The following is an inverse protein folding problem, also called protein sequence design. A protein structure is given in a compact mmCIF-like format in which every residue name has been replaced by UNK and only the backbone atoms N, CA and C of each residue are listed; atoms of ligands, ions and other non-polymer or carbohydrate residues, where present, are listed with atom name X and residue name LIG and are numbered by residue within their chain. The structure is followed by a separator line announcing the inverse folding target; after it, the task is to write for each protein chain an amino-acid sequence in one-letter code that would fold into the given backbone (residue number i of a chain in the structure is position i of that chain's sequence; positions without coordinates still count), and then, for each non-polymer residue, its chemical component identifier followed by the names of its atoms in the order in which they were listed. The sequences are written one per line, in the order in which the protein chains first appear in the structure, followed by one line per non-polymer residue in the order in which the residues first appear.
data_IF_378190523542
#
_entry.id   IF_378190523542
#
_cell.length_a   1.000
_cell.length_b   1.000
_cell.length_c   1.000
_cell.angle_alpha   90.00
_cell.angle_beta   90.00
_cell.angle_gamma   90.00
#
_symmetry.space_group_name_H-M   'P 1'
#
loop_
_entity.id
_entity.type
_entity.pdbx_description
1 polymer ?
#
# COMPACT_ATOMS: atom_id res chain seq x y z
N UNK A 1 -13.34 6.58 -13.61
CA UNK A 1 -13.41 6.99 -12.52
C UNK A 1 -14.01 7.77 -11.35
N UNK A 2 -13.74 9.17 -11.68
CA UNK A 2 -14.05 10.15 -11.18
C UNK A 2 -15.66 10.71 -11.46
N UNK A 3 -15.82 10.74 -12.81
CA UNK A 3 -17.31 10.90 -13.73
C UNK A 3 -18.06 10.04 -12.81
N UNK A 4 -17.81 8.50 -12.87
CA UNK A 4 -18.83 7.75 -12.37
C UNK A 4 -19.09 7.95 -11.07
N UNK A 5 -18.63 8.13 -10.14
CA UNK A 5 -18.66 8.82 -8.54
C UNK A 5 -19.30 10.17 -8.62
N UNK A 6 -18.74 10.87 -9.21
CA UNK A 6 -19.95 11.80 -9.45
C UNK A 6 -21.12 11.63 -9.88
N UNK A 7 -21.47 10.79 -10.76
CA UNK A 7 -22.78 10.14 -11.11
C UNK A 7 -23.60 9.33 -10.07
N UNK A 8 -23.08 8.94 -9.39
CA UNK A 8 -23.51 8.24 -8.35
C UNK A 8 -23.92 8.99 -6.88
N UNK A 9 -23.05 9.90 -6.42
CA UNK A 9 -22.98 10.82 -6.00
C UNK A 9 -24.22 12.14 -6.23
N UNK A 10 -24.30 11.88 -7.39
CA UNK A 10 -25.66 13.09 -8.04
C UNK A 10 -26.72 12.42 -7.83
N UNK A 11 -26.92 11.01 -8.32
CA UNK A 11 -28.16 10.63 -7.62
C UNK A 11 -28.37 10.20 -5.97
N UNK A 12 -27.61 9.81 -5.37
CA UNK A 12 -28.09 10.10 -4.07
C UNK A 12 -28.48 11.12 -3.79
N UNK A 13 -27.99 12.53 -4.08
CA UNK A 13 -28.42 13.79 -3.35
C UNK A 13 -29.96 14.29 -3.98
N UNK A 14 -30.03 13.00 -4.78
CA UNK A 14 -31.03 13.31 -5.59
C UNK A 14 -32.47 12.39 -5.13
N UNK A 15 -32.42 11.03 -4.72
CA UNK A 15 -33.03 10.36 -3.89
C UNK A 15 -33.22 10.09 -2.48
N UNK A 16 -31.95 10.43 -1.95
CA UNK A 16 -32.28 10.20 -0.36
C UNK A 16 -31.93 11.65 0.11
N UNK A 17 -31.14 12.73 -0.99
CA UNK A 17 -31.67 14.22 -0.29
C UNK A 17 -29.80 14.40 -0.33
N UNK A 18 -29.83 16.04 0.07
CA UNK A 18 -28.49 16.74 0.14
C UNK A 18 -27.64 16.03 1.10
N UNK A 19 -26.50 16.55 0.89
CA UNK A 19 -25.85 16.12 1.77
C UNK A 19 -26.08 16.41 3.08
N UNK A 20 -25.94 17.78 3.60
CA UNK A 20 -26.86 17.30 5.12
C UNK A 20 -27.47 17.03 5.25
N UNK A 21 -28.14 16.16 4.97
CA UNK A 21 -29.47 15.01 5.25
C UNK A 21 -28.97 14.19 5.28
N UNK A 22 -28.24 13.67 4.71
CA UNK A 22 -27.10 12.23 5.22
C UNK A 22 -26.43 12.29 6.10
N UNK A 23 -26.01 13.43 6.53
CA UNK A 23 -24.96 13.61 7.57
C UNK A 23 -26.08 13.60 8.67
N UNK A 24 -27.05 14.60 8.65
CA UNK A 24 -28.10 14.61 9.86
C UNK A 24 -28.71 13.48 10.05
N UNK A 25 -29.02 12.70 9.14
CA UNK A 25 -29.90 11.25 9.34
C UNK A 25 -28.88 10.09 10.08
N UNK A 26 -27.57 9.86 9.71
CA UNK A 26 -26.67 9.01 10.07
C UNK A 26 -26.75 9.95 11.90
N UNK A 27 -26.04 11.32 12.18
CA UNK A 27 -25.61 11.59 13.49
C UNK A 27 -27.43 10.86 14.29
N UNK A 28 -28.01 10.90 13.69
CA UNK A 28 -29.21 10.42 14.50
C UNK A 28 -29.42 8.98 14.79
N UNK A 29 -28.78 7.98 14.09
CA UNK A 29 -29.21 7.25 13.95
C UNK A 29 -28.47 6.47 14.92
N UNK A 30 -26.81 6.72 14.50
CA UNK A 30 -25.77 6.04 14.76
C UNK A 30 -24.60 7.49 14.63
N UNK A 31 -24.46 7.78 16.20
CA UNK A 31 -23.63 9.34 16.41
C UNK A 31 -22.08 8.72 16.03
N UNK A 32 -21.55 7.54 16.27
CA UNK A 32 -20.11 7.11 16.35
C UNK A 32 -19.88 6.87 15.22
N UNK A 33 -20.28 6.66 14.26
CA UNK A 33 -20.37 6.50 13.03
C UNK A 33 -19.28 8.02 12.34
N UNK A 34 -19.98 9.41 12.70
CA UNK A 34 -19.27 10.39 12.52
C UNK A 34 -18.47 10.56 13.37
N UNK A 35 -17.38 9.80 14.53
CA UNK A 35 -16.36 10.20 15.07
C UNK A 35 -15.48 8.99 14.92
N UNK A 36 -14.38 9.34 15.34
CA UNK A 36 -13.17 8.56 15.67
C UNK A 36 -12.81 7.79 17.37
N UNK A 37 -14.44 7.65 17.34
CA UNK A 37 -14.09 6.43 18.94
C UNK A 37 -14.37 5.43 18.31
N UNK A 38 -14.61 4.34 17.38
CA UNK A 38 -14.61 2.91 17.19
C UNK A 38 -13.65 1.84 17.90
N UNK A 39 -14.12 1.11 18.34
CA UNK A 39 -12.90 0.36 18.73
C UNK A 39 -12.26 -0.56 17.44
N UNK A 40 -11.02 -0.37 17.60
CA UNK A 40 -10.08 -0.77 16.32
C UNK A 40 -9.93 0.38 15.30
N UNK A 41 -10.51 1.45 14.92
CA UNK A 41 -10.24 2.65 14.34
C UNK A 41 -10.78 3.53 14.79
N UNK A 42 -9.78 3.84 16.20
CA UNK A 42 -10.12 4.90 17.27
C UNK A 42 -9.29 6.03 16.49
N UNK A 43 -8.92 7.20 16.99
CA UNK A 43 -7.86 8.34 16.92
C UNK A 43 -6.61 8.08 16.53
N UNK A 44 -6.33 7.24 16.97
CA UNK A 44 -4.85 5.91 17.23
C UNK A 44 -4.55 5.60 16.04
N UNK A 45 -5.71 4.90 15.70
CA UNK A 45 -5.56 4.23 14.32
C UNK A 45 -5.90 4.98 13.62
N UNK A 46 -6.45 5.96 13.36
CA UNK A 46 -6.44 6.76 12.39
C UNK A 46 -5.36 7.75 11.77
N UNK A 47 -4.47 7.94 13.01
CA UNK A 47 -3.03 9.18 12.73
C UNK A 47 -2.01 7.82 12.30
N UNK A 48 -1.92 6.96 13.16
CA UNK A 48 -0.77 6.00 12.79
C UNK A 48 -0.84 5.23 11.48
N UNK A 49 -2.04 5.30 10.94
CA UNK A 49 -2.30 4.60 9.60
C UNK A 49 -2.35 5.72 8.78
N UNK A 50 -2.70 7.09 8.75
CA UNK A 50 -2.01 8.54 8.42
C UNK A 50 -0.20 8.76 8.32
N UNK A 51 0.24 8.02 9.14
CA UNK A 51 1.67 8.88 9.03
C UNK A 51 2.35 7.45 8.35
N UNK A 52 2.04 6.44 8.66
CA UNK A 52 2.85 5.02 7.89
C UNK A 52 2.65 4.90 6.16
N UNK A 53 1.08 5.26 6.00
CA UNK A 53 0.84 5.48 4.43
C UNK A 53 1.36 6.77 3.90
N UNK A 54 1.62 8.02 4.41
CA UNK A 54 2.15 8.86 3.82
C UNK A 54 3.95 8.69 3.95
N UNK A 55 4.47 8.07 5.00
CA UNK A 55 6.07 7.65 5.05
C UNK A 55 6.14 6.77 3.59
N UNK A 56 5.04 5.65 3.40
CA UNK A 56 5.23 4.81 2.22
C UNK A 56 5.15 5.44 0.41
N UNK A 57 4.53 6.36 0.98
CA UNK A 57 4.28 7.41 -0.17
C UNK A 57 5.31 8.37 -0.71
N UNK A 58 5.46 8.95 0.59
CA UNK A 58 6.67 9.75 0.31
C UNK A 58 8.15 9.19 0.25
N UNK A 59 8.09 8.12 0.72
CA UNK A 59 9.62 7.23 -0.03
C UNK A 59 9.21 6.35 -1.03
N UNK A 60 8.01 6.25 -1.75
CA UNK A 60 7.82 5.98 -2.85
C UNK A 60 8.29 4.13 -2.80
N UNK A 61 7.86 3.61 -1.76
CA UNK A 61 8.42 2.44 -1.78
C UNK A 61 6.99 0.87 -2.73
N UNK A 62 6.83 1.22 -3.40
CA UNK A 62 6.09 0.61 -4.40
C UNK A 62 6.83 0.40 -5.62
N UNK A 63 7.00 -0.18 -5.92
CA UNK A 63 8.14 -1.00 -7.17
C UNK A 63 7.70 -0.26 -8.26
N UNK A 64 5.89 -0.53 -8.67
CA UNK A 64 5.48 -0.57 -9.64
C UNK A 64 5.24 1.07 -10.31
N UNK A 65 5.50 2.13 -9.00
CA UNK A 65 5.43 3.26 -9.15
C UNK A 65 6.87 3.95 -9.88
N UNK A 66 7.84 2.86 -9.75
CA UNK A 66 8.93 3.92 -10.70
C UNK A 66 9.27 3.86 -11.73
N UNK A 67 9.14 3.02 -12.74
CA UNK A 67 9.09 3.02 -14.10
C UNK A 67 8.18 4.09 -14.54
N UNK A 68 7.12 4.51 -14.06
CA UNK A 68 6.74 6.54 -15.05
C UNK A 68 7.34 7.32 -14.42
N UNK A 69 7.79 6.98 -13.07
CA UNK A 69 9.01 8.63 -12.43
C UNK A 69 10.27 8.12 -13.61
N UNK A 70 11.09 7.00 -13.64
CA UNK A 70 12.13 7.69 -14.69
C UNK A 70 11.39 7.77 -15.85
N UNK A 71 10.88 7.39 -16.10
CA UNK A 71 9.96 7.33 -17.83
C UNK A 71 9.56 9.43 -17.89
N UNK A 72 9.42 9.89 -16.57
CA UNK A 72 8.72 11.37 -16.65
C UNK A 72 10.33 12.25 -17.44
N UNK A 73 9.45 13.06 -18.05
CA UNK A 73 10.30 14.04 -19.63
C UNK A 73 11.10 14.97 -18.45
N UNK A 74 10.72 15.38 -17.46
CA UNK A 74 11.12 16.26 -16.58
C UNK A 74 10.93 16.28 -15.06
N UNK A 75 11.73 16.54 -14.35
CA UNK A 75 11.42 17.12 -12.95
C UNK A 75 9.96 17.69 -12.39
N UNK A 76 9.94 18.88 -13.65
CA UNK A 76 8.59 19.91 -13.57
C UNK A 76 7.76 19.14 -13.52
N UNK A 77 7.75 18.32 -14.42
CA UNK A 77 5.94 17.10 -14.74
C UNK A 77 6.16 16.74 -13.12
N UNK A 78 7.05 15.98 -12.94
CA UNK A 78 6.87 15.16 -11.56
C UNK A 78 6.01 16.25 -10.81
N UNK A 79 6.94 17.26 -10.31
CA UNK A 79 6.27 18.29 -8.98
C UNK A 79 5.31 18.42 -9.66
N UNK A 80 4.55 18.76 -10.78
CA UNK A 80 3.45 19.17 -10.68
C UNK A 80 2.39 18.18 -10.87
N UNK A 81 3.06 16.58 -10.55
CA UNK A 81 1.78 15.93 -10.62
C UNK A 81 1.64 15.26 -9.43
N UNK A 82 2.58 15.75 -8.56
CA UNK A 82 2.41 15.69 -7.20
C UNK A 82 1.59 16.88 -6.41
N UNK A 83 1.87 17.53 -7.31
CA UNK A 83 0.72 19.17 -6.69
C UNK A 83 -0.68 18.97 -7.01
N UNK A 84 -1.18 17.90 -8.19
CA UNK A 84 -2.14 17.72 -8.80
C UNK A 84 -2.99 16.57 -7.77
N UNK A 85 -2.25 15.58 -7.00
CA UNK A 85 -1.79 14.85 -6.37
C UNK A 85 -3.06 15.55 -4.97
N UNK A 86 -2.81 15.99 -4.48
CA UNK A 86 -3.36 16.80 -3.35
C UNK A 86 -4.98 16.89 -3.89
N UNK A 87 -4.89 17.59 -4.76
CA UNK A 87 -6.59 17.98 -5.21
C UNK A 87 -7.45 16.48 -5.52
N UNK A 88 -6.68 15.33 -6.33
CA UNK A 88 -7.31 14.53 -6.68
C UNK A 88 -7.62 13.47 -5.23
N UNK A 89 -7.08 13.82 -4.43
CA UNK A 89 -7.64 13.63 -2.84
C UNK A 89 -8.95 13.67 -2.34
N UNK A 90 -9.10 15.17 -2.73
CA UNK A 90 -10.33 15.92 -2.75
C UNK A 90 -11.69 14.91 -3.17
N UNK A 91 -11.43 14.03 -4.20
CA UNK A 91 -12.05 13.23 -4.97
C UNK A 91 -12.39 12.30 -3.84
N UNK A 92 -11.52 11.34 -3.28
CA UNK A 92 -12.15 10.85 -1.81
C UNK A 92 -12.96 10.76 -1.25
N UNK A 93 -13.36 12.38 -1.00
CA UNK A 93 -15.11 12.66 -0.48
C UNK A 93 -15.95 12.07 -1.06
N UNK A 94 -16.38 12.07 -2.49
CA UNK A 94 -17.13 11.18 -3.10
C UNK A 94 -17.38 9.94 -2.66
N UNK A 95 -16.45 8.73 -3.04
CA UNK A 95 -17.17 7.55 -2.11
C UNK A 95 -17.20 7.51 -0.65
N UNK A 96 -16.72 8.13 0.21
CA UNK A 96 -17.02 8.53 1.46
C UNK A 96 -18.33 9.35 1.90
N UNK A 97 -18.91 9.91 0.97
CA UNK A 97 -19.97 10.45 1.26
C UNK A 97 -21.28 8.78 0.39
N UNK A 98 -20.93 8.50 -0.45
CA UNK A 98 -21.78 7.93 -1.09
C UNK A 98 -21.61 6.23 0.01
N UNK A 99 -20.53 5.85 0.63
CA UNK A 99 -20.38 5.21 1.90
C UNK A 99 -21.13 5.43 3.09
N UNK A 100 -21.50 6.75 3.37
CA UNK A 100 -22.97 6.69 3.86
C UNK A 100 -24.27 6.81 3.74
N UNK A 101 -24.25 7.15 2.49
CA UNK A 101 -25.51 7.15 1.95
C UNK A 101 -25.76 5.71 2.05
N UNK A 102 -24.51 4.58 1.65
CA UNK A 102 -25.41 3.07 1.78
C UNK A 102 -25.66 2.88 2.80
N UNK A 103 -25.27 3.84 4.43
CA UNK A 103 -26.17 2.78 5.67
C UNK A 103 -27.61 3.58 5.60
N UNK A 104 -27.98 3.88 4.93
CA UNK A 104 -29.47 4.61 4.69
C UNK A 104 -30.13 3.87 3.77
N UNK A 105 -29.19 3.28 2.55
CA UNK A 105 -30.35 3.09 1.78
C UNK A 105 -30.24 1.66 1.32
N UNK A 106 -29.12 0.97 2.54
CA UNK A 106 -28.58 -0.56 1.98
C UNK A 106 -29.20 -1.30 3.54
N UNK A 107 -29.18 -2.85 3.18
CA UNK A 107 -29.09 -3.67 4.71
C UNK A 107 -27.86 -3.49 5.39
N UNK A 108 -28.05 -3.42 6.59
CA UNK A 108 -26.90 -3.33 7.40
C UNK A 108 -25.77 -5.03 7.14
N UNK A 109 -26.53 -6.39 6.56
CA UNK A 109 -26.09 -7.46 6.30
C UNK A 109 -25.12 -7.16 4.57
N UNK A 110 -25.35 -5.83 4.03
CA UNK A 110 -24.69 -5.69 2.77
C UNK A 110 -22.90 -5.79 3.17
N UNK A 111 -22.27 -6.59 2.17
CA UNK A 111 -20.78 -6.49 2.17
C UNK A 111 -20.05 -4.94 1.82
N UNK A 112 -19.47 -4.76 2.40
CA UNK A 112 -18.72 -3.87 2.31
C UNK A 112 -18.04 -3.38 0.99
N UNK A 113 -17.52 -4.09 0.41
CA UNK A 113 -17.09 -4.11 -1.01
C UNK A 113 -18.16 -3.72 -1.63
N UNK A 114 -19.50 -3.99 -1.79
CA UNK A 114 -20.12 -3.66 -2.98
C UNK A 114 -21.30 -2.63 -2.89
N UNK A 115 -21.01 -1.93 -1.86
CA UNK A 115 -22.07 -0.63 -1.17
C UNK A 115 -21.80 0.32 -2.11
N UNK A 116 -21.05 0.66 -2.68
CA UNK A 116 -21.07 1.43 -4.10
C UNK A 116 -21.96 1.53 -4.92
N UNK A 117 -21.82 0.01 -5.37
CA UNK A 117 -22.25 -0.54 -6.66
C UNK A 117 -24.25 -0.63 -6.23
N UNK A 118 -24.68 -1.32 -5.30
CA UNK A 118 -25.74 -1.02 -4.27
C UNK A 118 -26.43 0.12 -4.07
N UNK A 119 -25.69 0.95 -3.18
CA UNK A 119 -26.27 2.59 -3.66
C UNK A 119 -26.69 3.00 -5.20
N UNK A 120 -25.84 2.68 -6.17
CA UNK A 120 -26.06 3.06 -7.32
C UNK A 120 -26.85 2.64 -8.07
N UNK A 121 -27.42 1.14 -7.75
CA UNK A 121 -28.76 0.30 -8.30
C UNK A 121 -29.93 0.64 -7.71
N UNK A 122 -29.74 1.17 -6.25
CA UNK A 122 -30.84 1.90 -5.33
C UNK A 122 -31.27 3.48 -5.94
N UNK A 123 -30.05 4.13 -6.75
CA UNK A 123 -30.58 5.66 -6.62
C UNK A 123 -30.56 5.75 -8.68
N UNK A 124 -30.31 5.35 -9.31
CA UNK A 124 -29.67 5.50 -10.64
C UNK A 124 -30.55 4.15 -11.77
N UNK A 125 -30.89 4.64 -13.09
CA UNK A 125 -31.56 4.01 -14.11
C UNK A 125 -30.52 2.76 -14.32
N UNK A 126 -31.40 1.81 -14.14
CA UNK A 126 -29.79 0.28 -14.79
C UNK A 126 -29.40 0.65 -15.85
N UNK A 127 -29.71 1.49 -16.67
CA UNK A 127 -28.59 1.48 -18.15
C UNK A 127 -27.48 2.34 -17.18
N UNK A 128 -27.63 3.39 -16.39
CA UNK A 128 -26.92 4.40 -16.02
C UNK A 128 -25.57 3.37 -14.99
N UNK A 129 -26.25 2.22 -14.33
CA UNK A 129 -25.36 1.77 -13.10
C UNK A 129 -24.72 0.73 -14.03
N UNK A 130 -25.04 0.14 -15.64
CA UNK A 130 -24.51 -0.71 -16.31
C UNK A 130 -22.67 0.43 -16.81
N UNK A 131 -23.23 1.68 -16.89
CA UNK A 131 -22.16 2.60 -17.12
C UNK A 131 -21.38 2.88 -15.80
N UNK A 132 -22.08 3.16 -15.15
CA UNK A 132 -21.42 2.89 -14.05
C UNK A 132 -20.01 1.35 -13.58
N UNK A 133 -20.21 0.71 -13.44
CA UNK A 133 -19.94 -0.94 -13.58
C UNK A 133 -19.04 -0.71 -14.44
N UNK A 134 -19.03 -0.61 -15.88
CA UNK A 134 -17.90 -0.49 -16.56
C UNK A 134 -16.88 0.31 -16.17
N UNK A 135 -17.38 1.83 -16.10
CA UNK A 135 -16.00 2.98 -15.68
C UNK A 135 -16.07 2.33 -14.69
N UNK A 136 -16.03 1.36 -13.31
CA UNK A 136 -15.26 0.80 -12.31
C UNK A 136 -14.03 -0.10 -12.64
N UNK A 137 -14.98 -0.95 -13.35
CA UNK A 137 -14.33 -1.91 -13.93
C UNK A 137 -12.54 -1.93 -14.26
N UNK A 138 -13.06 -1.08 -15.77
CA UNK A 138 -11.90 -0.32 -16.28
C UNK A 138 -11.11 0.64 -15.95
N UNK A 139 -11.45 1.23 -14.78
CA UNK A 139 -10.85 2.10 -13.79
C UNK A 139 -9.65 1.30 -12.84
N UNK A 140 -10.49 -0.06 -11.95
CA UNK A 140 -9.33 -0.78 -11.63
C UNK A 140 -8.47 -1.71 -12.63
N UNK A 141 -8.99 -1.77 -13.94
CA UNK A 141 -7.80 -2.43 -14.94
C UNK A 141 -6.28 -1.86 -14.64
N UNK A 142 -6.56 -0.89 -14.99
CA UNK A 142 -5.33 0.21 -15.57
C UNK A 142 -4.08 -0.04 -14.01
N UNK A 143 -4.65 0.42 -12.43
CA UNK A 143 -3.35 0.34 -11.79
C UNK A 143 -2.96 -1.30 -11.35
N UNK A 144 -4.02 -2.30 -12.00
CA UNK A 144 -3.82 -4.00 -11.61
C UNK A 144 -2.43 -4.33 -12.84
N UNK A 145 -2.75 -3.35 -13.97
CA UNK A 145 -1.86 -3.75 -15.11
C UNK A 145 -0.38 -3.50 -14.85
N UNK A 146 -0.54 -2.14 -13.92
CA UNK A 146 0.90 -1.62 -13.82
C UNK A 146 1.57 -2.49 -12.75
N UNK A 147 0.53 -3.15 -11.70
CA UNK A 147 1.13 -3.76 -10.49
C UNK A 147 1.95 -5.03 -11.45
N UNK A 148 1.06 -5.99 -12.05
CA UNK A 148 1.33 -7.43 -12.58
C UNK A 148 3.22 -7.05 -13.39
N UNK A 149 2.48 -5.94 -14.48
CA UNK A 149 4.12 -5.76 -15.09
C UNK A 149 5.12 -5.76 -13.79
N UNK A 150 5.14 -5.03 -13.26
CA UNK A 150 5.86 -4.64 -12.01
C UNK A 150 6.27 -5.94 -11.19
N UNK A 151 5.47 -6.80 -10.80
CA UNK A 151 5.81 -8.24 -10.35
C UNK A 151 6.21 -8.79 -11.14
N UNK A 152 5.95 -9.47 -12.61
CA UNK A 152 6.69 -10.21 -13.30
C UNK A 152 7.92 -9.34 -13.62
N UNK A 153 7.81 -8.47 -14.21
CA UNK A 153 9.28 -7.67 -14.30
C UNK A 153 10.65 -7.58 -12.92
N UNK A 154 9.62 -7.85 -11.76
CA UNK A 154 10.77 -8.07 -10.18
C UNK A 154 11.19 -9.53 -10.54
N UNK A 155 10.01 -10.52 -10.57
CA UNK A 155 10.18 -11.99 -10.44
C UNK A 155 11.89 -12.40 -11.43
N UNK A 156 11.13 -11.50 -13.01
CA UNK A 156 12.66 -12.39 -13.88
C UNK A 156 13.64 -11.47 -13.64
N UNK A 157 13.61 -10.61 -13.64
CA UNK A 157 14.98 -9.74 -13.45
C UNK A 157 15.91 -9.97 -12.19
N UNK A 158 14.94 -9.91 -11.36
CA UNK A 158 15.35 -9.94 -9.62
C UNK A 158 15.93 -11.15 -8.71
N UNK A 159 14.94 -11.61 -8.70
CA UNK A 159 14.39 -12.87 -8.20
C UNK A 159 15.10 -14.22 -8.90
N UNK A 160 15.11 -14.27 -10.32
CA UNK A 160 15.50 -15.28 -11.26
C UNK A 160 16.67 -14.35 -12.34
N UNK A 161 17.02 -13.52 -12.07
CA UNK A 161 18.04 -12.73 -13.00
C UNK A 161 18.44 -12.96 -13.96
N UNK A 162 17.03 -13.19 -15.22
CA UNK A 162 17.01 -13.85 -16.24
C UNK A 162 17.21 -12.74 -17.07
N UNK A 163 18.39 -13.16 -18.04
CA UNK A 163 18.81 -12.42 -19.13
C UNK A 163 18.64 -12.39 -20.62
N UNK A 164 18.50 -13.84 -20.89
CA UNK A 164 17.70 -13.88 -22.47
C UNK A 164 16.36 -13.11 -22.73
N UNK A 165 16.67 -12.48 -23.24
CA UNK A 165 15.18 -11.56 -23.64
C UNK A 165 13.78 -12.71 -24.20
N UNK A 166 13.80 -13.90 -25.15
CA UNK A 166 13.58 -14.75 -25.21
C UNK A 166 12.80 -15.61 -24.31
N UNK A 167 13.72 -15.63 -23.34
CA UNK A 167 13.21 -16.44 -21.99
C UNK A 167 12.64 -15.48 -20.92
N UNK A 168 13.22 -14.89 -21.08
CA UNK A 168 13.02 -13.47 -20.08
C UNK A 168 10.43 -12.79 -20.23
N UNK A 169 11.03 -12.92 -21.44
CA UNK A 169 9.21 -12.80 -22.15
C UNK A 169 8.57 -13.72 -21.84
N UNK A 170 8.78 -14.79 -22.12
CA UNK A 170 8.49 -16.02 -22.01
C UNK A 170 8.02 -16.56 -20.57
N UNK A 171 8.81 -15.88 -19.29
CA UNK A 171 8.43 -16.01 -18.08
C UNK A 171 8.00 -15.14 -17.05
N UNK A 172 8.02 -13.94 -17.77
CA UNK A 172 7.41 -12.18 -17.93
C UNK A 172 5.96 -12.94 -17.70
N UNK A 173 5.09 -13.37 -19.28
CA UNK A 173 3.88 -13.95 -19.41
C UNK A 173 3.36 -14.80 -17.98
N UNK A 174 3.99 -16.13 -17.97
CA UNK A 174 4.08 -16.91 -17.08
C UNK A 174 3.78 -16.41 -15.68
N UNK A 175 4.44 -15.17 -15.51
CA UNK A 175 4.31 -14.91 -13.77
C UNK A 175 2.98 -14.00 -13.83
N UNK A 176 2.74 -13.28 -15.04
CA UNK A 176 1.87 -12.56 -15.29
C UNK A 176 0.15 -13.38 -15.07
N UNK A 177 0.76 -13.95 -15.73
CA UNK A 177 -0.99 -15.38 -15.71
C UNK A 177 -0.73 -15.62 -14.15
N UNK A 178 0.22 -16.34 -13.21
CA UNK A 178 0.16 -16.83 -12.24
C UNK A 178 -0.70 -15.74 -11.13
N UNK A 179 0.11 -14.39 -11.39
CA UNK A 179 -0.45 -13.45 -10.38
C UNK A 179 -1.73 -12.99 -10.55
N UNK A 180 -2.67 -13.37 -11.93
CA UNK A 180 -3.60 -12.44 -11.93
C UNK A 180 -4.93 -13.67 -11.76
N UNK A 181 -4.48 -15.12 -12.24
CA UNK A 181 -4.63 -16.38 -11.30
C UNK A 181 -4.85 -16.30 -9.82
N UNK A 182 -3.71 -15.94 -8.97
CA UNK A 182 -3.61 -15.87 -7.92
C UNK A 182 -4.33 -14.51 -7.42
N UNK A 183 -4.43 -13.42 -7.61
CA UNK A 183 -5.60 -12.15 -7.29
C UNK A 183 -6.94 -12.53 -7.06
N UNK A 184 -7.41 -13.39 -8.83
CA UNK A 184 -8.63 -14.28 -8.84
C UNK A 184 -9.01 -14.86 -7.67
N UNK A 185 -8.01 -15.97 -7.79
CA UNK A 185 -8.52 -16.78 -6.40
C UNK A 185 -8.91 -16.14 -4.99
N UNK A 186 -8.00 -15.12 -4.72
CA UNK A 186 -8.16 -14.39 -3.27
C UNK A 186 -9.42 -13.37 -3.16
N UNK A 187 -9.41 -12.91 -4.43
CA UNK A 187 -11.03 -12.00 -5.00
C UNK A 187 -11.75 -12.44 -4.60
N UNK A 188 -12.13 -13.69 -4.81
CA UNK A 188 -13.30 -14.91 -4.72
C UNK A 188 -13.09 -15.33 -3.33
N UNK A 189 -12.30 -15.24 -2.23
CA UNK A 189 -12.87 -15.24 -0.25
C UNK A 189 -13.55 -13.90 -0.13
N UNK A 190 -13.55 -12.66 -0.37
CA UNK A 190 -15.19 -11.57 -0.06
C UNK A 190 -13.90 -11.01 1.18
N UNK A 191 -12.33 -10.80 1.01
CA UNK A 191 -11.35 -10.41 2.07
C UNK A 191 -11.82 -8.77 1.99
N UNK A 192 -11.98 -8.16 3.12
CA UNK A 192 -12.07 -6.53 2.58
C UNK A 192 -11.15 -5.86 2.00
N UNK A 193 -11.21 -4.96 1.16
CA UNK A 193 -10.50 -4.23 0.22
C UNK A 193 -9.55 -3.34 0.52
N UNK A 194 -10.12 -3.01 1.76
CA UNK A 194 -9.83 -1.40 2.59
C UNK A 194 -8.61 -2.04 3.76
N UNK A 195 -8.83 -3.44 4.42
CA UNK A 195 -7.79 -3.67 5.20
C UNK A 195 -6.41 -4.40 4.52
N UNK A 196 -6.97 -5.20 3.27
CA UNK A 196 -5.76 -5.67 2.25
C UNK A 196 -4.83 -4.52 1.96
N UNK A 197 -5.80 -3.80 1.80
CA UNK A 197 -4.71 -1.96 0.97
C UNK A 197 -4.22 -1.66 2.33
N UNK A 198 -3.99 -1.84 3.61
CA UNK A 198 -3.94 -1.22 4.32
C UNK A 198 -2.53 -1.98 5.00
N UNK A 199 -2.72 -3.82 4.79
CA UNK A 199 -1.61 -4.70 5.02
C UNK A 199 -0.68 -4.50 4.17
N UNK A 200 -1.15 -3.89 2.78
CA UNK A 200 -0.10 -4.11 1.86
C UNK A 200 0.71 -2.76 1.99
N UNK A 201 0.40 -1.06 2.43
CA UNK A 201 1.14 -0.47 2.53
C UNK A 201 1.95 -0.69 4.00
N UNK A 202 1.42 -1.29 5.56
CA UNK A 202 2.36 -1.80 6.39
C UNK A 202 3.36 -2.72 5.54
N UNK A 203 3.32 -3.31 5.21
CA UNK A 203 4.45 -4.61 4.51
C UNK A 203 4.99 -3.70 3.64
N UNK A 204 4.92 -2.86 2.92
CA UNK A 204 6.19 -2.23 2.02
C UNK A 204 6.64 -1.10 2.74
N UNK A 205 5.70 -0.49 4.03
CA UNK A 205 6.52 0.55 4.39
C UNK A 205 7.80 0.10 5.23
N UNK A 206 7.95 -1.44 5.35
CA UNK A 206 9.32 -1.75 5.69
C UNK A 206 10.34 -1.50 4.81
N UNK A 207 10.26 -0.93 3.63
CA UNK A 207 11.70 -0.55 2.72
C UNK A 207 11.76 0.77 2.97
N UNK A 208 10.85 1.74 3.27
CA UNK A 208 11.61 3.04 4.52
C UNK A 208 12.71 3.25 4.44
N UNK A 209 13.25 2.53 5.74
CA UNK A 209 14.74 2.46 6.10
C UNK A 209 15.71 2.16 5.44
N UNK A 210 15.05 1.50 4.06
CA UNK A 210 16.43 1.20 2.93
C UNK A 210 15.91 2.27 1.43
N UNK A 211 15.21 2.81 1.50
CA UNK A 211 15.01 3.84 0.56
C UNK A 211 15.17 5.45 1.13
N UNK A 212 15.04 5.68 2.82
CA UNK A 212 15.94 6.27 3.15
C UNK A 212 17.69 6.61 3.52
N UNK A 213 18.17 5.37 3.90
CA UNK A 213 19.52 4.98 3.54
C UNK A 213 20.41 5.37 2.43
N UNK A 214 19.06 5.32 1.13
CA UNK A 214 19.78 5.19 -0.42
C UNK A 214 19.75 6.53 -0.59
N UNK A 215 19.14 7.13 -0.37
CA UNK A 215 18.91 8.81 -0.58
C UNK A 215 20.30 9.63 -0.08
N UNK A 216 20.79 8.73 0.76
CA UNK A 216 22.31 9.35 1.50
C UNK A 216 23.22 9.97 0.68
N UNK A 217 23.98 10.96 0.73
CA UNK A 217 25.50 10.79 -0.14
C UNK A 217 26.10 10.01 -0.52
N UNK A 218 25.90 8.81 0.46
CA UNK A 218 26.40 7.70 1.04
C UNK A 218 26.18 6.93 1.67
N UNK A 219 26.12 5.03 1.36
CA UNK A 219 25.88 4.62 1.89
C UNK A 219 26.32 3.86 2.84
N UNK A 220 26.39 4.03 4.00
CA UNK A 220 27.03 3.40 5.18
C UNK A 220 26.93 2.15 5.71
N UNK A 221 25.50 1.93 5.32
CA UNK A 221 25.35 0.40 6.15
C UNK A 221 25.36 -0.87 5.14
N UNK A 222 25.18 -1.84 5.15
CA UNK A 222 25.46 -2.75 4.38
C UNK A 222 23.92 -3.45 4.00
N UNK A 223 24.15 -4.11 2.90
CA UNK A 223 23.01 -4.79 2.42
C UNK A 223 22.63 -5.62 2.96
N UNK A 224 23.02 -6.66 3.49
CA UNK A 224 22.60 -7.45 4.75
C UNK A 224 21.96 -7.37 5.70
N UNK A 225 22.51 -5.56 6.65
CA UNK A 225 21.49 -5.39 7.49
C UNK A 225 20.08 -4.97 7.41
N UNK A 226 20.14 -4.14 6.38
CA UNK A 226 19.11 -3.20 5.44
C UNK A 226 17.97 -4.61 4.93
N UNK A 227 18.52 -5.51 4.77
CA UNK A 227 17.15 -6.63 4.18
C UNK A 227 17.11 -8.02 5.27
N UNK A 228 17.91 -7.78 6.35
CA UNK A 228 17.50 -8.61 7.38
C UNK A 228 16.58 -7.12 8.31
N UNK A 229 16.69 -6.37 8.40
CA UNK A 229 15.27 -5.24 9.44
C UNK A 229 14.42 -5.11 8.39
N UNK A 230 14.46 -5.23 6.88
CA UNK A 230 13.06 -5.39 6.23
C UNK A 230 12.33 -6.42 6.45
N UNK A 231 12.92 -7.70 6.19
CA UNK A 231 12.39 -9.27 6.54
C UNK A 231 11.96 -8.97 7.83
N UNK A 232 12.31 -8.52 8.94
CA UNK A 232 11.94 -8.79 9.99
C UNK A 232 10.69 -7.68 10.59
N UNK A 233 10.91 -6.60 9.90
CA UNK A 233 9.69 -5.74 9.72
C UNK A 233 8.34 -6.43 9.17
N UNK A 234 8.81 -7.32 7.65
CA UNK A 234 7.35 -7.90 7.12
C UNK A 234 7.06 -8.61 7.71
N UNK A 235 7.52 -9.51 8.47
CA UNK A 235 7.76 -10.86 9.14
C UNK A 235 6.17 -10.10 10.56
N UNK A 236 6.82 -9.51 11.12
CA UNK A 236 6.02 -8.68 12.43
C UNK A 236 4.77 -8.08 11.65
N UNK A 237 5.07 -6.90 10.36
CA UNK A 237 3.46 -6.94 10.35
C UNK A 237 2.36 -8.25 10.18
N UNK A 238 2.84 -9.32 9.37
CA UNK A 238 2.27 -10.77 9.24
C UNK A 238 1.70 -11.28 10.51
N UNK A 239 2.77 -11.14 11.28
CA UNK A 239 2.41 -11.88 12.73
C UNK A 239 1.25 -11.02 13.44
N UNK A 240 1.68 -9.55 13.47
CA UNK A 240 1.12 -8.73 14.11
C UNK A 240 -0.74 -8.82 13.69
N UNK A 241 -0.68 -9.00 12.07
CA UNK A 241 -2.13 -8.70 11.11
C UNK A 241 -2.70 -10.38 11.57
N UNK A 242 -1.94 -11.40 11.13
CA UNK A 242 -2.64 -12.42 10.73
C UNK A 242 -2.67 -13.41 12.67
N UNK A 243 -2.08 -12.96 13.52
CA UNK A 243 -2.44 -13.89 14.63
C UNK A 243 -2.65 -13.07 15.91
N UNK A 244 -3.82 -12.35 15.47
CA UNK A 244 -4.55 -11.45 16.72
C UNK A 244 -3.88 -10.90 17.65
N UNK A 245 -2.46 -10.33 17.60
CA UNK A 245 -1.92 -9.89 18.71
C UNK A 245 -2.36 -8.70 18.99
N UNK A 246 -3.27 -8.47 20.58
CA UNK A 246 -3.65 -7.50 20.97
C UNK A 246 -2.24 -6.26 21.12
N UNK A 247 -2.22 -5.38 19.87
CA UNK A 247 -1.34 -4.31 19.72
C UNK A 247 -2.15 -2.97 20.02
N UNK A 248 -3.28 -2.80 20.65
CA UNK A 248 -4.51 -1.86 20.74
C UNK A 248 -4.89 -1.39 19.42
N UNK A 249 -4.82 -0.27 19.44
CA UNK A 249 -5.62 0.51 18.08
C UNK A 249 -4.61 1.15 17.12
N UNK A 250 -3.23 0.56 17.51
CA UNK A 250 -2.29 0.77 16.68
C UNK A 250 -2.18 0.27 15.09
N UNK A 251 -1.28 0.86 14.21
CA UNK A 251 -1.34 -0.15 12.96
C UNK A 251 -0.20 -1.12 12.95
N UNK A 252 -0.51 -1.84 12.05
CA UNK A 252 0.47 -3.02 12.75
C UNK A 252 1.91 -2.75 11.55
N UNK A 253 1.34 -2.30 10.41
CA UNK A 253 2.76 -1.69 9.56
C UNK A 253 3.59 -0.43 10.11
N UNK A 254 3.39 0.48 11.11
CA UNK A 254 3.45 1.24 11.41
C UNK A 254 4.75 1.01 12.89
N UNK A 255 4.40 0.22 13.94
CA UNK A 255 4.87 -1.13 14.98
C UNK A 255 5.96 -1.42 14.59
N UNK A 256 5.81 -2.23 13.49
CA UNK A 256 6.65 -2.99 12.93
C UNK A 256 8.05 -2.22 12.36
N UNK A 257 8.12 -1.06 12.09
CA UNK A 257 9.38 -0.51 11.58
C UNK A 257 10.17 -0.49 12.97
N UNK A 258 9.18 -0.54 14.23
CA UNK A 258 10.32 -0.77 15.23
C UNK A 258 11.32 -1.78 15.21
N UNK A 259 10.90 -3.03 15.22
CA UNK A 259 11.33 -4.60 15.20
C UNK A 259 12.73 -4.60 14.15
N UNK A 260 11.84 -3.62 12.65
CA UNK A 260 12.69 -3.60 11.27
C UNK A 260 13.83 -2.83 11.80
N UNK A 261 13.99 -1.46 12.16
CA UNK A 261 15.17 -1.02 12.32
C UNK A 261 16.24 -1.26 13.85
N UNK A 262 15.48 -1.54 14.83
CA UNK A 262 16.56 -2.48 15.51
C UNK A 262 17.15 -3.90 15.15
N UNK A 263 16.48 -4.89 14.29
CA UNK A 263 17.31 -5.59 13.60
C UNK A 263 17.99 -5.46 12.36
N UNK A 264 17.99 -4.08 12.38
CA UNK A 264 19.01 -3.15 10.72
C UNK A 264 20.08 -2.97 11.72
N UNK A 265 19.67 -2.11 12.69
CA UNK A 265 20.91 -1.46 13.97
C UNK A 265 21.96 -2.73 14.27
N UNK A 266 21.43 -3.89 14.53
CA UNK A 266 22.02 -5.00 15.30
C UNK A 266 22.85 -5.44 14.71
N UNK A 267 22.24 -5.93 12.91
CA UNK A 267 22.85 -6.62 12.18
C UNK A 267 24.21 -5.99 11.82
N UNK A 268 24.01 -4.33 11.45
CA UNK A 268 25.17 -3.80 11.09
C UNK A 268 26.28 -3.46 12.07
N UNK A 269 25.35 -3.04 13.26
CA UNK A 269 26.55 -3.46 14.60
C UNK A 269 27.51 -4.78 14.80
N UNK A 270 26.80 -5.29 14.82
CA UNK A 270 27.58 -6.96 14.74
C UNK A 270 28.84 -6.97 13.39
N UNK A 271 28.08 -7.20 12.12
CA UNK A 271 29.43 -6.67 11.26
C UNK A 271 29.96 -6.21 11.38
N UNK A 272 30.18 -4.70 11.81
CA UNK A 272 31.39 -3.79 11.91
C UNK A 272 32.05 -4.42 13.17
N UNK A 273 31.55 -4.91 13.79
CA UNK A 273 32.11 -5.14 15.17
C UNK A 273 33.32 -6.33 14.54
N UNK A 274 32.86 -7.14 13.90
CA UNK A 274 33.46 -8.47 13.48
C UNK A 274 34.33 -7.93 12.45
N UNK A 275 34.01 -6.95 11.55
CA UNK A 275 35.19 -6.68 10.36
C UNK A 275 36.16 -5.52 11.27
N UNK A 276 36.29 -5.17 12.48
CA UNK A 276 37.09 -4.58 13.25
C UNK A 276 37.90 -5.09 13.67
N UNK A 277 37.94 -6.53 14.25
CA UNK A 277 37.77 -7.94 14.63
C UNK A 277 39.10 -8.60 13.66
N UNK A 278 39.16 -8.48 12.24
CA UNK A 278 39.89 -9.17 11.43
C UNK A 278 40.93 -8.10 11.10
N UNK A 279 40.62 -7.16 10.67
CA UNK A 279 41.68 -5.74 10.84
C UNK A 279 43.13 -6.14 11.08
N UNK A 280 43.46 -5.99 12.71
CA UNK A 280 44.37 -5.95 13.04
C UNK A 280 44.93 -7.64 13.16
N UNK A 281 44.41 -8.59 12.98
CA UNK A 281 44.96 -9.63 13.01
C UNK A 281 45.58 -10.26 11.59
N UNK A 282 45.35 -9.29 10.33
CA UNK A 282 45.98 -9.16 9.12
C UNK A 282 47.40 -8.40 8.94
N UNK A 283 46.97 -7.49 9.87
CA UNK A 283 48.12 -6.71 10.03
C UNK A 283 49.48 -7.65 10.52
N UNK A 284 48.71 -8.14 11.76
CA UNK A 284 50.26 -8.96 12.28
C UNK A 284 50.31 -10.27 11.43
N UNK A 285 50.04 -10.79 10.87
CA UNK A 285 50.42 -12.04 9.53
C UNK A 285 51.09 -11.14 8.54
N UNK A 286 51.27 -10.18 8.02
CA UNK A 286 51.53 -9.56 7.15
C UNK A 286 52.91 -9.35 7.69
N UNK A 287 53.19 -8.32 8.69
CA UNK A 287 54.67 -7.91 9.16
C UNK A 287 55.16 -9.28 9.47
N UNK A 288 54.56 -10.26 10.25
CA UNK A 288 55.12 -11.62 10.36
C UNK A 288 56.49 -12.58 9.09
N UNK A 289 55.27 -12.02 8.38
CA UNK A 289 55.40 -12.64 6.61
C UNK A 289 56.89 -11.80 6.34
N UNK A 290 56.73 -10.35 6.30
CA UNK A 290 57.81 -9.38 5.60
C UNK A 290 59.06 -9.59 6.68
N UNK A 291 59.49 -9.80 7.72
CA UNK A 291 60.29 -10.17 8.91
C UNK A 291 61.06 -11.72 9.06
N UNK A 292 60.53 -12.29 8.71
CA UNK A 292 61.17 -13.79 8.60
C UNK A 292 61.83 -14.28 7.31
#
# INVERSE_FOLDING_TARGET
MIVALVVVAGGVLISIGGIPHVFQTVAQHDPTMLTLHGAGYDTTFFMTSVIVTTLAAGFNTFPHLWPPVFAARSSEILRSNYKWLALYQLALFLPIFIGFAAVLALSPDTASNTALLGVATHTLPDWLVGVVAVAGASAAMVPSAAIVVGISTLVTRNLLAIRSPRRALRVNHLVVVIAIVGALIFGLKNSDIAELLLVTYGGLAQLIPAVALALGSRVRVSAVAVMSGALAGLVSVIVLTFADIPIGSWDSGLISLAPNLVVLVTVECVRRLVASQESPARESEESEILVG
#
